data_IF_676348368196
#
_entry.id   IF_676348368196
#
_cell.length_a   1.000
_cell.length_b   1.000
_cell.length_c   1.000
_cell.angle_alpha   90.00
_cell.angle_beta   90.00
_cell.angle_gamma   90.00
#
_symmetry.space_group_name_H-M   'P 1'
#
loop_
_entity.id
_entity.type
_entity.pdbx_description
1 polymer ?
#
# COMPACT_ATOMS: atom_id res chain seq x y z
N UNK A 1 7.75 -6.10 -23.81
CA UNK A 1 6.73 -5.79 -22.95
C UNK A 1 6.20 -7.09 -23.00
N UNK A 2 6.06 -7.53 -21.84
CA UNK A 2 5.48 -8.79 -21.33
C UNK A 2 3.90 -8.77 -21.22
N UNK A 3 3.36 -9.43 -22.07
CA UNK A 3 1.69 -9.21 -22.84
C UNK A 3 1.08 -10.09 -21.95
N UNK A 4 1.31 -10.74 -21.05
CA UNK A 4 0.99 -11.79 -20.01
C UNK A 4 0.49 -10.86 -18.95
N UNK A 5 0.73 -9.76 -18.35
CA UNK A 5 0.37 -8.95 -16.85
C UNK A 5 -0.75 -8.55 -17.16
N UNK A 6 -1.60 -8.89 -16.79
CA UNK A 6 -3.21 -8.19 -16.34
C UNK A 6 -3.77 -7.70 -14.88
N UNK A 7 -3.86 -6.64 -15.09
CA UNK A 7 -4.63 -6.04 -13.66
C UNK A 7 -6.29 -6.62 -13.46
N UNK A 8 -6.68 -6.81 -12.25
CA UNK A 8 -8.04 -7.23 -12.06
C UNK A 8 -8.46 -5.46 -12.17
N UNK A 9 -7.68 -4.46 -12.36
CA UNK A 9 -8.50 -3.08 -12.13
C UNK A 9 -8.48 -2.57 -13.73
N UNK A 10 -8.12 -3.14 -14.43
CA UNK A 10 -8.04 -2.33 -16.00
C UNK A 10 -8.76 -1.23 -16.21
N UNK A 11 -10.20 -2.14 -16.62
CA UNK A 11 -11.09 -2.15 -16.61
C UNK A 11 -11.94 -0.70 -15.82
N UNK A 12 -11.64 -0.44 -14.42
CA UNK A 12 -11.99 0.16 -13.27
C UNK A 12 -11.06 1.79 -13.12
N UNK A 13 -9.90 1.40 -13.45
CA UNK A 13 -9.09 2.36 -12.47
C UNK A 13 -7.77 3.21 -14.39
N UNK A 14 -7.42 4.31 -14.14
CA UNK A 14 -8.17 5.33 -12.85
C UNK A 14 -9.30 5.98 -13.36
N UNK A 15 -9.78 6.04 -11.56
CA UNK A 15 -11.17 6.61 -11.99
C UNK A 15 -10.91 8.10 -10.67
N UNK A 16 -11.24 9.14 -10.74
CA UNK A 16 -11.42 10.58 -10.09
C UNK A 16 -13.01 11.07 -10.08
N UNK A 17 -13.19 11.44 -8.91
CA UNK A 17 -14.45 12.21 -8.75
C UNK A 17 -13.94 13.84 -8.79
N UNK A 18 -14.63 14.71 -9.71
CA UNK A 18 -14.43 15.89 -9.70
C UNK A 18 -14.96 16.74 -8.44
N UNK A 19 -14.10 17.85 -8.03
CA UNK A 19 -14.49 18.72 -7.11
C UNK A 19 -15.03 20.19 -7.89
N UNK A 20 -15.77 21.34 -7.16
CA UNK A 20 -16.30 22.86 -8.13
C UNK A 20 -14.68 23.43 -8.40
N UNK A 21 -13.80 22.95 -7.63
CA UNK A 21 -12.43 23.69 -8.32
C UNK A 21 -11.60 23.06 -9.35
N UNK A 22 -12.13 22.25 -9.79
CA UNK A 22 -11.40 21.14 -10.86
C UNK A 22 -10.56 20.23 -10.50
N UNK A 23 -10.42 20.06 -9.27
CA UNK A 23 -9.39 19.57 -8.71
C UNK A 23 -9.99 18.17 -8.24
N UNK A 24 -9.79 16.55 -8.39
CA UNK A 24 -10.80 15.58 -7.75
C UNK A 24 -10.95 15.37 -6.46
N UNK A 25 -12.12 15.28 -6.08
CA UNK A 25 -12.60 15.17 -4.72
C UNK A 25 -11.74 14.16 -4.19
N UNK A 26 -11.36 12.88 -4.68
CA UNK A 26 -11.40 11.66 -4.82
C UNK A 26 -10.54 11.11 -5.87
N UNK A 27 -9.80 10.63 -5.86
CA UNK A 27 -9.13 10.08 -6.77
C UNK A 27 -8.51 8.88 -6.63
N UNK A 28 -8.80 7.52 -7.43
CA UNK A 28 -8.23 6.14 -7.07
C UNK A 28 -7.28 6.25 -8.28
N UNK A 29 -6.19 5.08 -8.01
CA UNK A 29 -5.36 4.93 -9.09
C UNK A 29 -5.06 3.18 -8.98
N UNK A 30 -4.08 2.86 -9.88
CA UNK A 30 -3.71 1.60 -9.21
C UNK A 30 -1.94 1.48 -9.67
N UNK A 31 -1.27 1.11 -8.36
CA UNK A 31 0.09 1.28 -8.52
C UNK A 31 0.37 -0.24 -9.54
N UNK A 32 0.60 -0.80 -10.90
CA UNK A 32 0.60 -1.53 -11.28
C UNK A 32 2.25 -1.96 -10.87
N UNK A 33 2.00 -3.77 -10.95
CA UNK A 33 2.83 -4.63 -11.18
C UNK A 33 4.26 -4.01 -10.09
N UNK A 34 4.01 -3.51 -9.05
CA UNK A 34 4.71 -3.29 -7.78
C UNK A 34 5.52 -4.82 -7.17
N UNK A 35 6.89 -5.10 -6.76
CA UNK A 35 7.57 -5.77 -6.40
C UNK A 35 7.49 -5.54 -5.28
N UNK A 36 5.94 -6.74 -4.54
CA UNK A 36 6.74 -7.22 -3.27
C UNK A 36 7.26 -8.11 -2.91
N UNK A 37 7.59 -7.76 -1.25
CA UNK A 37 8.73 -8.73 -0.81
C UNK A 37 8.54 -9.09 0.78
N UNK A 38 8.18 -10.00 0.99
CA UNK A 38 7.74 -10.37 2.39
C UNK A 38 9.01 -11.02 3.47
N UNK A 39 9.11 -10.49 4.13
CA UNK A 39 10.52 -10.49 4.76
C UNK A 39 10.24 -11.54 6.27
N UNK A 40 10.81 -11.73 6.90
CA UNK A 40 10.62 -12.24 8.28
C UNK A 40 11.81 -12.40 8.59
N UNK A 41 12.21 -12.34 9.86
CA UNK A 41 13.45 -12.79 10.62
C UNK A 41 13.45 -12.93 11.75
N UNK A 42 14.24 -13.60 12.42
CA UNK A 42 14.02 -14.03 14.20
C UNK A 42 15.36 -13.05 14.80
N UNK A 43 15.09 -12.83 16.28
CA UNK A 43 15.98 -11.80 17.00
C UNK A 43 17.35 -12.02 16.69
N UNK A 44 18.04 -11.48 16.87
CA UNK A 44 18.22 -9.87 17.23
C UNK A 44 17.55 -9.31 15.65
N UNK A 45 16.66 -8.09 16.05
CA UNK A 45 16.20 -7.43 14.54
C UNK A 45 17.43 -6.70 14.10
N UNK A 46 17.89 -6.79 12.84
CA UNK A 46 18.63 -5.56 12.39
C UNK A 46 17.95 -4.30 11.99
N UNK A 47 18.50 -2.91 12.09
CA UNK A 47 18.15 -1.64 11.64
C UNK A 47 18.17 -1.96 9.76
N UNK A 48 18.81 -2.75 9.48
CA UNK A 48 18.81 -2.84 8.09
C UNK A 48 19.24 -4.21 7.50
N UNK A 49 18.39 -4.45 6.40
CA UNK A 49 19.12 -5.88 5.48
C UNK A 49 19.30 -5.38 4.06
N UNK A 50 20.55 -5.56 3.40
CA UNK A 50 21.21 -5.04 2.64
C UNK A 50 21.14 -3.65 2.28
N UNK A 51 21.25 -2.89 3.27
CA UNK A 51 21.17 -1.25 3.33
C UNK A 51 19.96 -0.90 3.24
N UNK A 52 18.45 -2.31 3.19
CA UNK A 52 16.95 -1.31 2.92
C UNK A 52 16.93 -0.97 4.76
N UNK A 53 16.54 0.05 4.95
CA UNK A 53 15.99 0.36 6.41
C UNK A 53 14.68 -0.90 6.63
N UNK A 54 14.86 -1.21 8.08
CA UNK A 54 13.83 -1.81 8.48
C UNK A 54 13.04 -1.03 9.84
N UNK A 55 12.08 -0.23 9.53
CA UNK A 55 11.48 0.03 11.07
C UNK A 55 10.92 -0.92 12.16
N UNK A 56 11.71 -0.74 13.32
CA UNK A 56 11.69 -1.25 14.19
C UNK A 56 10.06 -1.10 15.16
N UNK A 57 9.97 0.34 14.91
CA UNK A 57 8.47 0.86 15.68
C UNK A 57 7.52 0.16 14.61
N UNK A 58 6.42 -0.42 15.88
CA UNK A 58 5.12 -1.19 15.17
C UNK A 58 4.06 -0.05 14.53
N UNK A 59 4.01 -0.05 12.88
CA UNK A 59 3.11 0.54 12.41
C UNK A 59 3.78 1.65 11.48
N UNK A 60 4.95 1.73 11.83
CA UNK A 60 5.85 2.59 10.45
C UNK A 60 6.28 2.21 9.25
N UNK A 61 6.69 2.77 8.38
CA UNK A 61 7.07 2.69 7.29
C UNK A 61 8.34 3.56 7.18
N UNK A 62 9.56 2.46 6.46
CA UNK A 62 10.99 3.18 6.08
C UNK A 62 11.00 3.62 4.72
N UNK A 63 11.59 4.50 3.99
CA UNK A 63 11.39 4.80 2.54
C UNK A 63 13.09 5.20 2.40
N UNK A 64 13.68 4.74 1.64
CA UNK A 64 14.66 4.83 1.23
C UNK A 64 14.66 4.94 -0.81
N UNK A 65 14.98 6.19 -1.11
CA UNK A 65 15.13 5.99 -2.61
C UNK A 65 13.56 5.58 -3.00
N UNK A 66 13.39 4.47 -3.89
CA UNK A 66 12.25 4.05 -4.48
C UNK A 66 11.42 2.68 -4.01
N UNK A 67 12.23 2.64 -2.38
CA UNK A 67 11.53 0.99 -1.86
C UNK A 67 11.16 1.87 -0.36
N UNK A 68 10.30 0.97 0.16
CA UNK A 68 9.16 1.44 1.22
C UNK A 68 8.88 -0.06 1.70
N UNK A 69 9.56 0.11 2.86
CA UNK A 69 9.47 -1.20 3.94
C UNK A 69 8.52 -0.53 5.23
N UNK A 70 7.63 -1.71 5.03
CA UNK A 70 6.02 -1.16 5.96
C UNK A 70 6.04 -2.46 7.03
N UNK A 71 6.29 -1.83 8.51
CA UNK A 71 6.15 -2.90 9.19
C UNK A 71 4.89 -3.31 9.74
N UNK A 72 4.78 -5.03 9.49
CA UNK A 72 3.93 -5.48 9.69
C UNK A 72 3.43 -6.75 11.09
N UNK A 73 4.49 -6.89 11.55
CA UNK A 73 4.95 -7.24 13.05
C UNK A 73 6.47 -7.52 13.46
N UNK A 74 6.38 -7.92 14.63
CA UNK A 74 7.90 -7.72 15.14
C UNK A 74 8.86 -7.97 14.67
N UNK A 75 8.14 -9.30 14.01
CA UNK A 75 9.56 -10.21 12.97
C UNK A 75 9.16 -10.31 11.52
N UNK A 76 8.31 -9.08 11.08
CA UNK A 76 7.79 -9.13 9.41
C UNK A 76 7.75 -8.18 9.05
N UNK A 77 8.26 -7.83 7.92
CA UNK A 77 7.89 -6.30 6.91
C UNK A 77 7.47 -6.65 5.87
N UNK A 78 6.66 -5.76 4.64
CA UNK A 78 6.66 -5.78 2.93
C UNK A 78 7.71 -4.72 2.98
N UNK A 79 8.62 -5.28 1.99
CA UNK A 79 9.63 -4.48 1.30
C UNK A 79 8.83 -4.25 -0.11
N UNK A 80 8.57 -3.08 -1.02
CA UNK A 80 8.12 -2.42 -2.29
C UNK A 80 8.55 -1.91 -2.84
N UNK A 81 8.95 -2.22 -3.97
CA UNK A 81 9.81 -0.96 -4.88
C UNK A 81 8.43 -0.86 -6.49
N UNK A 82 8.65 0.12 -7.33
CA UNK A 82 8.19 -0.05 -8.62
C UNK A 82 9.18 -0.86 -9.77
N UNK A 83 7.94 -1.19 -10.76
CA UNK A 83 8.49 -2.41 -11.33
C UNK A 83 9.76 -1.65 -12.02
N UNK A 84 10.82 -2.35 -12.22
CA UNK A 84 12.15 -1.61 -12.59
C UNK A 84 12.66 -0.76 -11.94
N UNK A 85 12.37 -0.29 -10.68
CA UNK A 85 12.94 0.87 -10.09
C UNK A 85 14.18 0.19 -9.13
N UNK A 86 14.14 -1.25 -8.91
CA UNK A 86 15.02 -1.42 -8.21
C UNK A 86 15.33 -2.85 -8.99
N UNK A 87 16.16 -3.18 -10.07
CA UNK A 87 16.51 -4.78 -10.72
C UNK A 87 16.98 -5.71 -8.98
N UNK A 88 16.32 -7.11 -9.64
CA UNK A 88 17.09 -7.80 -8.72
C UNK A 88 16.33 -8.13 -7.09
N UNK A 89 16.04 -6.76 -6.96
CA UNK A 89 15.29 -6.69 -5.45
C UNK A 89 14.96 -7.88 -4.65
N UNK A 90 14.43 -9.00 -4.76
CA UNK A 90 13.97 -10.26 -4.41
C UNK A 90 15.27 -10.96 -3.57
N UNK A 91 16.33 -10.88 -5.25
CA UNK A 91 17.46 -11.20 -5.19
C UNK A 91 18.69 -10.75 -4.30
N UNK A 92 18.84 -10.03 -4.31
CA UNK A 92 19.58 -8.97 -3.76
C UNK A 92 18.97 -8.90 -1.94
N UNK A 93 17.82 -9.16 -1.54
CA UNK A 93 17.16 -8.96 -0.16
C UNK A 93 17.67 -10.52 0.35
N UNK A 94 17.32 -11.53 -0.71
CA UNK A 94 17.63 -12.99 -0.19
C UNK A 94 19.27 -13.41 0.01
N UNK A 95 19.86 -12.56 -0.85
CA UNK A 95 21.39 -12.86 -0.58
C UNK A 95 21.74 -11.90 0.87
N UNK A 96 21.32 -10.67 1.16
CA UNK A 96 21.25 -10.17 2.51
C UNK A 96 21.03 -10.78 3.49
N UNK A 97 19.74 -11.45 3.52
CA UNK A 97 19.20 -12.52 4.29
C UNK A 97 19.90 -13.89 4.49
N UNK A 98 20.99 -14.12 3.67
CA UNK A 98 21.32 -15.86 3.75
C UNK A 98 22.09 -15.95 4.88
N UNK A 99 22.77 -15.39 6.04
CA UNK A 99 23.48 -15.80 7.08
C UNK A 99 22.46 -15.98 8.15
N UNK A 100 20.88 -15.44 8.07
CA UNK A 100 19.93 -14.52 8.93
C UNK A 100 18.99 -16.06 9.14
N UNK A 101 18.29 -16.47 10.27
CA UNK A 101 17.09 -17.47 9.61
C UNK A 101 15.98 -16.71 9.57
N UNK A 102 15.64 -16.24 8.32
CA UNK A 102 15.34 -15.06 7.69
C UNK A 102 13.97 -16.38 6.67
N UNK A 103 13.38 -16.00 6.34
CA UNK A 103 12.10 -15.99 5.06
C UNK A 103 11.88 -14.59 4.36
N UNK A 104 12.31 -15.24 3.35
CA UNK A 104 12.20 -14.20 2.11
C UNK A 104 11.11 -14.43 0.95
N UNK A 105 10.17 -14.12 0.67
CA UNK A 105 9.17 -14.39 -0.08
C UNK A 105 8.50 -13.67 -1.10
N UNK A 106 8.32 -14.23 -2.61
CA UNK A 106 7.70 -12.78 -3.58
C UNK A 106 6.38 -13.41 -3.47
N UNK A 107 5.99 -11.71 -3.06
CA UNK A 107 4.26 -11.96 -2.77
C UNK A 107 3.46 -10.48 -3.72
N UNK A 108 4.64 -10.50 -5.22
CA UNK A 108 4.28 -9.28 -6.18
C UNK A 108 2.94 -9.59 -6.78
N UNK A 109 2.57 -11.09 -7.15
CA UNK A 109 1.32 -11.24 -7.26
C UNK A 109 0.33 -11.15 -7.10
N UNK A 110 0.64 -11.53 -5.32
CA UNK A 110 -0.33 -11.96 -4.61
C UNK A 110 -1.26 -10.73 -4.21
N UNK A 111 -0.87 -9.30 -4.51
CA UNK A 111 -1.94 -8.19 -3.86
C UNK A 111 -1.78 -7.06 -4.88
N UNK A 112 -2.52 -6.49 -5.34
CA UNK A 112 -3.41 -5.47 -5.80
C UNK A 112 -2.94 -3.80 -4.77
N UNK A 113 -2.30 -2.94 -5.19
CA UNK A 113 -2.19 -1.86 -4.83
C UNK A 113 -2.97 -0.54 -5.12
N UNK A 114 -3.68 0.19 -4.67
CA UNK A 114 -4.59 0.81 -5.09
C UNK A 114 -4.41 1.87 -4.28
N UNK A 115 -3.78 3.38 -4.84
CA UNK A 115 -3.88 4.72 -4.45
C UNK A 115 -5.07 5.54 -4.59
N UNK A 116 -4.90 5.98 -3.23
CA UNK A 116 -6.17 6.83 -3.13
C UNK A 116 -5.95 8.60 -2.39
N UNK A 117 -6.33 9.55 -3.14
CA UNK A 117 -5.87 10.45 -2.83
C UNK A 117 -6.86 11.09 -3.42
N UNK A 118 -6.83 12.92 -2.36
CA UNK A 118 -7.87 13.64 -2.70
C UNK A 118 -7.94 14.44 -1.43
N UNK A 119 -8.74 15.30 -1.18
CA UNK A 119 -9.32 16.24 -0.03
C UNK A 119 -10.34 15.20 1.00
N UNK A 120 -10.84 14.57 0.11
CA UNK A 120 -12.34 13.40 0.55
C UNK A 120 -11.32 12.00 1.05
N UNK A 121 -10.27 11.96 0.74
CA UNK A 121 -9.40 10.52 0.77
C UNK A 121 -9.97 9.74 2.17
N UNK A 122 -9.49 11.09 2.90
CA UNK A 122 -9.38 10.42 4.19
C UNK A 122 -11.32 9.66 4.97
N UNK A 123 -12.13 10.56 4.70
CA UNK A 123 -13.90 10.62 4.66
C UNK A 123 -13.80 9.69 4.10
N UNK A 124 -13.34 9.06 3.25
CA UNK A 124 -13.91 7.87 2.33
C UNK A 124 -13.49 6.56 2.82
N UNK A 125 -11.99 6.79 3.19
CA UNK A 125 -11.92 5.44 4.56
C UNK A 125 -12.30 5.21 5.30
N UNK A 126 -12.56 6.37 6.45
CA UNK A 126 -13.50 6.05 7.36
C UNK A 126 -14.72 5.74 7.28
N UNK A 127 -15.61 5.53 6.05
CA UNK A 127 -16.81 4.76 6.06
C UNK A 127 -16.81 3.28 6.28
N UNK A 128 -15.58 2.44 6.30
CA UNK A 128 -15.45 1.27 6.03
C UNK A 128 -14.55 1.04 7.26
N UNK A 129 -13.42 1.62 7.45
CA UNK A 129 -12.11 1.02 8.14
C UNK A 129 -12.13 2.13 9.83
N UNK A 130 -12.51 0.90 10.99
CA UNK A 130 -12.65 1.17 12.03
C UNK A 130 -11.33 1.74 12.63
N UNK A 131 -10.40 1.85 12.17
CA UNK A 131 -9.01 2.74 12.09
C UNK A 131 -9.20 3.86 12.36
N UNK A 132 -8.67 4.70 13.33
CA UNK A 132 -8.40 5.99 13.55
C UNK A 132 -7.50 6.78 12.70
N UNK A 133 -8.50 7.55 11.63
CA UNK A 133 -7.14 8.25 10.45
C UNK A 133 -7.31 9.61 10.56
N UNK A 134 -7.22 10.32 12.15
CA UNK A 134 -7.48 11.54 12.38
C UNK A 134 -5.93 11.59 12.15
N UNK A 135 -5.55 13.13 11.67
CA UNK A 135 -4.03 13.33 11.04
C UNK A 135 -3.28 13.08 12.74
N UNK A 136 -3.81 13.08 13.80
CA UNK A 136 -3.27 12.73 14.97
C UNK A 136 -2.73 12.09 15.54
N UNK A 137 -3.35 10.41 15.18
CA UNK A 137 -3.74 8.96 15.03
C UNK A 137 -2.92 8.61 14.46
N UNK A 138 -3.03 8.66 13.26
CA UNK A 138 -2.15 8.42 11.40
C UNK A 138 -1.93 9.29 10.62
N UNK A 139 -0.19 9.20 10.50
CA UNK A 139 0.47 10.53 9.68
C UNK A 139 0.88 9.79 9.04
N UNK A 140 1.57 10.87 7.95
CA UNK A 140 2.40 10.29 6.80
C UNK A 140 3.69 8.95 7.14
N UNK A 141 3.83 7.82 6.46
CA UNK A 141 4.71 7.56 7.12
C UNK A 141 4.44 6.28 8.25
N UNK A 142 3.21 6.23 8.67
CA UNK A 142 2.39 5.32 9.40
C UNK A 142 1.70 4.34 8.44
N UNK A 143 1.65 3.03 8.74
CA UNK A 143 1.38 2.17 7.98
C UNK A 143 -0.10 1.14 9.07
N UNK A 144 -0.53 0.23 8.73
CA UNK A 144 -1.61 -0.22 9.73
C UNK A 144 -2.58 -1.73 8.82
N UNK A 145 -1.97 -3.01 9.26
CA UNK A 145 -3.20 -4.13 9.05
C UNK A 145 -4.38 -3.95 9.70
N UNK A 146 -5.39 -3.82 8.83
CA UNK A 146 -7.05 -3.49 9.33
C UNK A 146 -8.09 -3.97 8.28
N UNK A 147 -8.98 -3.68 8.65
CA UNK A 147 -10.66 -4.17 8.05
C UNK A 147 -10.53 -2.82 6.81
N UNK A 148 -11.22 -3.09 5.64
CA UNK A 148 -11.66 -1.80 5.03
C UNK A 148 -12.75 -2.99 4.00
N UNK A 149 -14.33 -2.47 4.93
CA UNK A 149 -15.39 -2.85 4.47
C UNK A 149 -15.57 -4.90 4.55
N UNK A 150 -14.66 -4.76 5.33
CA UNK A 150 -15.05 -6.46 5.95
C UNK A 150 -14.03 -7.07 5.15
N UNK A 151 -12.82 -6.39 4.26
CA UNK A 151 -11.56 -7.25 3.52
C UNK A 151 -10.50 -6.90 4.50
N UNK A 152 -9.48 -8.07 4.95
CA UNK A 152 -8.03 -7.66 5.42
C UNK A 152 -7.07 -6.78 4.44
N UNK A 153 -6.94 -5.18 5.19
CA UNK A 153 -6.14 -4.53 4.13
C UNK A 153 -4.75 -4.01 4.58
N UNK A 154 -3.80 -3.65 4.11
CA UNK A 154 -2.30 -2.87 4.73
C UNK A 154 -3.07 -1.69 4.18
N UNK A 155 -2.88 -0.79 5.36
CA UNK A 155 -3.25 0.80 4.96
C UNK A 155 -1.88 1.64 4.95
N UNK A 156 -1.07 2.34 4.13
CA UNK A 156 -0.44 3.20 4.23
C UNK A 156 -0.54 4.77 3.91
N UNK A 157 -0.07 5.73 4.75
CA UNK A 157 0.01 7.06 4.28
C UNK A 157 1.05 7.33 4.31
N UNK A 158 0.93 7.97 2.55
CA UNK A 158 2.08 8.56 1.85
C UNK A 158 2.19 10.08 1.88
N UNK A 159 1.36 10.63 2.53
CA UNK A 159 1.25 12.34 2.05
C UNK A 159 0.36 12.88 3.74
N UNK A 160 0.65 13.79 3.97
CA UNK A 160 -0.36 15.04 4.46
C UNK A 160 -1.09 15.69 4.08
N UNK A 161 -1.39 15.65 2.68
CA UNK A 161 -2.12 15.93 1.52
C UNK A 161 -2.73 14.56 1.40
N UNK A 162 -4.36 14.49 1.77
CA UNK A 162 -4.80 12.88 2.37
C UNK A 162 -4.11 12.04 0.79
N UNK A 163 -3.29 11.16 0.98
CA UNK A 163 -3.07 10.29 0.36
C UNK A 163 -2.45 8.81 0.29
N UNK A 164 -3.31 7.73 0.30
CA UNK A 164 -2.73 6.34 1.05
C UNK A 164 -2.43 5.54 -0.04
N UNK A 165 -1.65 4.36 0.11
CA UNK A 165 -1.94 2.86 -0.10
C UNK A 165 -2.82 2.12 0.33
N UNK A 166 -3.60 1.25 -0.44
CA UNK A 166 -4.53 0.03 -0.06
C UNK A 166 -3.47 -1.21 -0.79
N UNK A 167 -3.34 -1.83 -0.01
CA UNK A 167 -3.04 -3.05 -0.50
C UNK A 167 -3.77 -4.31 0.14
N UNK A 168 -4.71 -4.57 -1.16
CA UNK A 168 -5.61 -5.93 -1.15
C UNK A 168 -5.02 -7.09 -1.61
N UNK A 169 -5.60 -7.91 -1.61
CA UNK A 169 -5.22 -9.65 -2.31
C UNK A 169 -6.10 -9.16 -3.37
N UNK A 170 -5.29 -9.77 -4.40
CA UNK A 170 -5.66 -9.78 -5.92
C UNK A 170 -6.70 -10.31 -6.27
N UNK A 171 -7.86 -11.51 -5.63
CA UNK A 171 -9.04 -11.90 -5.64
C UNK A 171 -10.41 -10.92 -4.80
N UNK A 172 -9.78 -10.03 -4.24
CA UNK A 172 -10.82 -9.15 -3.14
C UNK A 172 -11.00 -7.85 -3.98
N UNK A 173 -9.84 -7.23 -4.65
CA UNK A 173 -9.10 -6.14 -5.78
C UNK A 173 -10.35 -5.62 -6.12
N UNK A 174 -11.16 -5.83 -7.49
CA UNK A 174 -12.27 -5.55 -7.79
C UNK A 174 -13.29 -4.98 -7.48
N UNK A 175 -13.94 -6.13 -6.32
CA UNK A 175 -14.94 -5.89 -4.84
C UNK A 175 -14.66 -4.68 -4.39
N UNK A 176 -13.66 -4.71 -3.80
CA UNK A 176 -12.89 -3.30 -2.57
C UNK A 176 -13.15 -1.97 -3.79
N UNK A 177 -12.54 -2.14 -5.14
CA UNK A 177 -12.32 -0.70 -6.31
C UNK A 177 -14.20 -0.86 -6.34
N UNK A 178 -14.57 -1.43 -6.42
CA UNK A 178 -16.30 -0.74 -6.82
C UNK A 178 -17.37 -0.52 -5.59
N UNK A 179 -16.82 -0.82 -4.19
CA UNK A 179 -17.13 -0.11 -3.18
C UNK A 179 -16.33 1.10 -2.73
N UNK A 180 -15.13 1.21 -3.08
CA UNK A 180 -14.57 2.54 -3.00
C UNK A 180 -15.29 3.72 -3.78
N UNK A 181 -15.29 3.42 -5.58
CA UNK A 181 -16.36 4.30 -6.27
C UNK A 181 -17.78 4.14 -5.67
N UNK A 182 -18.31 3.70 -5.27
CA UNK A 182 -19.78 3.85 -4.83
C UNK A 182 -19.42 4.74 -3.63
N UNK A 183 -19.15 4.53 -2.71
CA UNK A 183 -18.85 5.17 -1.28
C UNK A 183 -18.26 6.30 -1.62
N UNK A 184 -18.07 6.99 -2.46
CA UNK A 184 -17.38 7.78 -3.07
C UNK A 184 -18.02 9.02 -3.82
N UNK A 185 -19.47 8.17 -4.16
CA UNK A 185 -20.48 8.91 -4.88
C UNK A 185 -20.91 10.18 -4.32
N UNK A 186 -21.04 9.73 -2.59
CA UNK A 186 -21.66 10.50 -1.81
C UNK A 186 -20.96 12.22 -2.08
N UNK A 187 -19.64 11.98 -1.99
CA UNK A 187 -19.06 13.35 -1.99
C UNK A 187 -19.10 14.18 -3.42
N UNK A 188 -19.65 13.55 -4.19
CA UNK A 188 -20.60 14.62 -5.53
C UNK A 188 -21.20 15.62 -5.09
N UNK A 189 -20.95 16.38 -5.82
CA UNK A 189 -21.75 17.61 -5.22
C UNK A 189 -23.15 18.04 -6.34
N UNK A 190 -24.11 17.98 -5.46
CA UNK A 190 -25.00 17.92 -6.27
C UNK A 190 -25.17 19.29 -7.15
N UNK A 191 -24.89 19.28 -8.66
CA UNK A 191 -25.31 20.45 -9.64
C UNK A 191 -26.63 21.33 -9.48
#
# INVERSE_FOLDING_TARGET
>A
MDETRHSPLEDLLPWALPAEDGNPAVSLGELRFVQQIGLRLRPPMPAYIGGVPLPLQPNRVAVMRAVRTLWLGPDEWLITAPDGAVPELLSWISHAAADRRAQVTDLSASRVIIEIAGPRARALLEKGCGLDLHPRAFTPGSCAQTLLAGLPVILDQTSAAPSYRLFVRRSAARWLCDWLIDAAEEFRVAG
#
